data_IF_348102752144
#
_entry.id   IF_348102752144
#
_cell.length_a   1.000
_cell.length_b   1.000
_cell.length_c   1.000
_cell.angle_alpha   90.00
_cell.angle_beta   90.00
_cell.angle_gamma   90.00
#
_symmetry.space_group_name_H-M   'P 1'
#
loop_
_entity.id
_entity.type
_entity.pdbx_description
1 polymer ?
#
# COMPACT_ATOMS: atom_id res chain seq x y z
N UNK A 1 24.19 34.09 27.93
CA UNK A 1 22.99 35.19 28.27
C UNK A 1 22.48 35.76 29.69
N UNK A 2 22.69 36.36 29.70
CA UNK A 2 22.49 37.30 31.45
C UNK A 2 20.98 36.59 31.27
N UNK A 3 20.45 35.65 32.01
CA UNK A 3 19.03 34.90 32.15
C UNK A 3 18.23 35.89 33.22
N UNK A 4 19.02 37.09 33.54
CA UNK A 4 18.36 37.82 34.43
C UNK A 4 17.75 39.39 33.38
N UNK A 5 18.18 39.18 32.55
CA UNK A 5 17.71 40.46 31.39
C UNK A 5 16.75 40.08 30.33
N UNK A 6 15.82 40.84 29.89
CA UNK A 6 15.16 40.74 28.99
C UNK A 6 15.48 40.13 27.56
N UNK A 7 15.50 38.52 26.93
CA UNK A 7 15.97 38.43 25.90
C UNK A 7 16.11 39.28 24.04
N UNK A 8 15.39 40.32 24.32
CA UNK A 8 14.96 40.90 23.53
C UNK A 8 15.99 41.91 23.54
N UNK A 9 16.25 42.74 24.74
CA UNK A 9 17.35 43.74 24.70
C UNK A 9 18.79 43.27 23.91
N UNK A 10 18.77 41.75 24.03
CA UNK A 10 19.87 41.29 23.28
C UNK A 10 19.84 41.49 21.40
N UNK A 11 18.47 41.19 20.89
CA UNK A 11 18.32 40.92 19.87
C UNK A 11 18.65 42.58 19.76
N UNK A 12 17.85 43.72 20.24
CA UNK A 12 18.18 45.06 20.07
C UNK A 12 19.49 45.60 19.85
N UNK A 13 20.23 45.17 20.84
CA UNK A 13 21.83 45.83 20.68
C UNK A 13 22.09 45.01 19.67
N UNK A 14 22.10 43.53 19.43
CA UNK A 14 22.98 43.47 18.08
C UNK A 14 22.62 44.07 16.65
N UNK A 15 20.86 44.67 16.81
CA UNK A 15 20.34 45.26 15.48
C UNK A 15 21.23 47.05 15.53
N UNK A 16 20.92 47.65 16.77
CA UNK A 16 21.43 48.60 17.17
C UNK A 16 23.01 49.19 17.05
N UNK A 17 23.26 48.03 17.71
CA UNK A 17 25.12 48.19 18.10
C UNK A 17 25.80 47.15 17.04
N UNK A 18 26.82 48.04 16.25
CA UNK A 18 27.65 47.60 15.28
C UNK A 18 28.90 46.98 15.78
N UNK A 19 29.10 47.52 17.37
CA UNK A 19 30.54 46.48 17.89
C UNK A 19 29.84 45.41 18.34
N UNK A 20 28.75 45.05 19.45
CA UNK A 20 28.14 44.00 19.46
C UNK A 20 27.66 43.26 18.53
N UNK A 21 27.18 43.26 17.35
CA UNK A 21 26.58 42.61 16.09
C UNK A 21 28.08 41.83 15.90
N UNK A 22 29.15 42.62 15.39
CA UNK A 22 30.13 42.05 15.19
C UNK A 22 30.83 41.17 16.14
N UNK A 23 30.96 41.78 17.70
CA UNK A 23 31.33 40.48 18.54
C UNK A 23 30.31 39.46 18.75
N UNK A 24 29.04 39.42 18.33
CA UNK A 24 28.05 38.33 18.48
C UNK A 24 28.78 37.37 17.21
N UNK A 25 28.78 37.92 15.87
CA UNK A 25 29.14 37.24 14.87
C UNK A 25 31.01 36.53 14.92
N UNK A 26 31.60 36.84 15.17
CA UNK A 26 32.68 36.70 15.42
C UNK A 26 32.73 35.76 16.76
N UNK A 27 32.06 35.43 17.83
CA UNK A 27 32.07 34.42 18.88
C UNK A 27 31.81 33.28 18.58
N UNK A 28 30.53 33.85 18.32
CA UNK A 28 29.09 32.84 18.61
C UNK A 28 28.86 32.22 16.92
N UNK A 29 29.44 31.89 16.26
CA UNK A 29 29.42 30.98 14.73
C UNK A 29 28.30 30.11 14.57
N UNK A 30 28.08 29.03 15.83
CA UNK A 30 27.03 28.23 16.10
C UNK A 30 25.74 28.54 15.49
N UNK A 31 25.33 29.38 15.90
CA UNK A 31 24.07 29.86 15.47
C UNK A 31 23.48 31.24 14.43
N UNK A 32 22.51 30.38 13.94
CA UNK A 32 22.32 31.04 12.82
C UNK A 32 21.79 32.42 12.66
N UNK A 33 21.27 32.55 13.76
CA UNK A 33 20.75 34.16 14.39
C UNK A 33 20.69 34.77 15.72
N UNK A 34 20.87 35.58 15.80
CA UNK A 34 20.53 36.33 17.69
C UNK A 34 19.48 35.84 18.07
N UNK A 35 18.26 35.75 17.52
CA UNK A 35 17.05 35.00 17.88
C UNK A 35 16.87 33.33 18.25
N UNK A 36 18.01 32.66 17.59
CA UNK A 36 18.60 31.31 17.84
C UNK A 36 19.24 31.47 19.24
N UNK A 37 19.99 32.30 18.89
CA UNK A 37 20.86 31.97 20.62
C UNK A 37 19.99 32.92 21.87
N UNK A 38 18.95 33.52 21.54
CA UNK A 38 18.21 33.82 23.06
C UNK A 38 17.11 33.41 23.08
N UNK A 39 16.85 32.49 22.08
CA UNK A 39 15.34 31.21 22.40
C UNK A 39 14.25 32.17 21.79
N UNK A 40 14.63 33.29 21.23
CA UNK A 40 13.30 34.24 20.47
C UNK A 40 12.94 33.74 18.85
N UNK A 41 11.98 33.10 19.25
CA UNK A 41 11.10 33.26 17.47
C UNK A 41 11.98 34.45 16.48
N UNK A 42 12.17 34.49 15.34
CA UNK A 42 12.76 34.56 14.76
C UNK A 42 11.37 35.86 13.86
N UNK A 43 11.44 36.64 13.39
CA UNK A 43 9.98 37.45 12.95
C UNK A 43 10.21 36.70 11.39
N UNK A 44 8.72 36.50 11.17
CA UNK A 44 8.82 35.95 9.72
C UNK A 44 8.64 36.66 8.55
N UNK A 45 9.34 36.94 8.02
CA UNK A 45 9.60 38.13 6.46
C UNK A 45 8.30 37.80 5.79
N UNK A 46 7.45 38.30 6.06
CA UNK A 46 6.48 37.95 4.23
C UNK A 46 6.57 38.63 3.56
N UNK A 47 6.38 37.90 2.57
CA UNK A 47 6.33 38.16 1.14
C UNK A 47 6.06 39.65 0.46
N UNK A 48 6.57 40.34 -0.70
CA UNK A 48 5.72 41.70 -0.81
C UNK A 48 4.25 41.27 -1.46
N UNK A 49 3.90 40.42 -1.79
CA UNK A 49 2.54 40.13 -2.08
C UNK A 49 1.48 39.68 -1.48
N UNK A 50 1.98 39.51 -0.03
CA UNK A 50 1.30 38.72 0.90
C UNK A 50 0.79 39.69 1.63
N UNK A 51 -0.67 40.17 1.46
CA UNK A 51 -1.40 40.88 2.35
C UNK A 51 -1.48 40.60 3.94
N UNK A 52 -1.09 41.56 5.17
CA UNK A 52 -0.77 41.00 6.35
C UNK A 52 -2.71 40.74 6.83
N UNK A 53 -3.51 41.16 6.27
CA UNK A 53 -5.14 40.94 6.70
C UNK A 53 -5.75 39.86 5.87
N UNK A 54 -5.04 38.80 5.39
CA UNK A 54 -5.70 37.69 4.59
C UNK A 54 -4.77 36.93 5.05
N UNK A 55 -5.96 35.54 5.42
CA UNK A 55 -5.42 34.14 6.38
C UNK A 55 -4.39 33.72 5.14
N UNK A 56 -3.17 33.12 5.67
CA UNK A 56 -1.74 32.83 5.01
C UNK A 56 -2.46 30.96 4.02
N UNK A 57 -3.54 30.67 4.55
CA UNK A 57 -3.69 29.55 3.92
C UNK A 57 -4.23 29.57 2.75
N UNK A 58 -4.96 31.45 2.20
CA UNK A 58 -5.45 31.57 1.14
C UNK A 58 -4.74 31.27 0.19
N UNK A 59 -3.32 31.86 0.58
CA UNK A 59 -2.17 31.91 -0.53
C UNK A 59 -1.41 30.26 -0.65
N UNK A 60 -1.59 29.39 -0.12
CA UNK A 60 -1.37 28.32 0.03
C UNK A 60 -2.33 27.24 -1.01
N UNK A 61 -3.68 27.56 -0.86
CA UNK A 61 -4.85 26.95 -1.42
C UNK A 61 -4.70 27.48 -2.43
N UNK A 62 -4.14 28.85 -2.97
CA UNK A 62 -4.25 29.49 -4.46
C UNK A 62 -3.39 28.64 -5.06
N UNK A 63 -2.04 28.46 -4.84
CA UNK A 63 -1.06 27.95 -5.26
C UNK A 63 -1.31 26.22 -5.50
N UNK A 64 -2.18 25.45 -4.49
CA UNK A 64 -2.13 24.30 -5.06
C UNK A 64 -3.62 24.06 -6.06
N UNK A 65 -4.24 24.79 -6.35
CA UNK A 65 -5.53 24.55 -6.97
C UNK A 65 -5.72 25.53 -8.80
N UNK A 66 -4.72 26.42 -8.37
CA UNK A 66 -4.73 27.15 -9.95
C UNK A 66 -3.47 27.17 -10.61
N UNK A 67 -3.18 26.69 -11.50
CA UNK A 67 -2.00 26.62 -11.74
C UNK A 67 -1.20 27.61 -12.92
N UNK A 68 -2.27 29.19 -12.73
CA UNK A 68 -1.47 29.77 -13.53
C UNK A 68 -1.04 30.54 -12.29
N UNK A 69 -1.41 30.70 -10.87
CA UNK A 69 -0.79 31.78 -10.18
C UNK A 69 0.28 30.43 -9.59
N UNK A 70 0.60 28.99 -9.12
CA UNK A 70 1.41 28.56 -9.09
C UNK A 70 2.85 28.97 -10.51
N UNK A 71 2.77 28.72 -11.35
CA UNK A 71 3.83 29.08 -12.44
C UNK A 71 3.95 30.41 -12.18
N UNK A 72 3.38 31.62 -12.28
CA UNK A 72 3.77 32.84 -11.78
C UNK A 72 4.80 32.93 -9.99
N UNK A 73 4.15 32.43 -9.77
CA UNK A 73 4.77 32.41 -7.80
C UNK A 73 6.26 31.36 -8.00
N UNK A 74 6.53 30.32 -8.90
CA UNK A 74 7.75 29.12 -9.27
C UNK A 74 8.53 30.28 -9.88
N UNK A 75 8.41 31.06 -10.88
CA UNK A 75 9.21 31.78 -11.89
C UNK A 75 9.45 33.04 -11.13
N UNK A 76 8.46 33.79 -10.36
CA UNK A 76 8.89 35.15 -9.27
C UNK A 76 9.53 34.90 -8.23
N UNK A 77 9.49 33.66 -7.84
CA UNK A 77 10.28 33.58 -6.27
C UNK A 77 10.97 32.19 -6.26
N UNK A 78 11.71 31.79 -7.37
CA UNK A 78 12.14 30.33 -7.53
C UNK A 78 13.43 29.86 -5.81
N UNK A 79 13.28 31.10 -5.50
CA UNK A 79 14.52 30.19 -4.27
C UNK A 79 13.63 30.56 -3.13
N UNK A 80 12.13 30.77 -2.64
CA UNK A 80 11.45 30.31 -1.62
C UNK A 80 10.55 29.57 -1.67
N UNK A 81 9.86 28.52 -1.17
CA UNK A 81 8.09 27.95 -0.96
C UNK A 81 7.29 29.15 -0.79
N UNK A 82 6.02 28.45 -1.16
CA UNK A 82 4.88 29.15 -0.98
C UNK A 82 4.68 29.50 1.25
N UNK A 83 4.70 28.35 1.62
CA UNK A 83 4.78 28.73 3.36
C UNK A 83 5.55 29.42 3.47
N UNK A 84 7.18 29.42 3.46
CA UNK A 84 7.80 30.71 3.66
C UNK A 84 7.37 31.82 3.19
N UNK A 85 6.86 32.24 2.28
CA UNK A 85 6.33 33.20 1.22
C UNK A 85 5.03 34.13 2.38
N UNK A 86 4.52 33.24 2.91
CA UNK A 86 3.39 33.33 3.78
C UNK A 86 3.54 33.31 5.30
N UNK A 87 5.15 33.23 5.54
CA UNK A 87 5.13 32.85 7.31
C UNK A 87 4.12 31.44 7.61
N UNK A 88 4.01 30.80 7.12
CA UNK A 88 3.98 29.36 7.79
C UNK A 88 4.89 28.40 7.56
N UNK A 89 5.08 27.43 8.86
CA UNK A 89 6.19 26.38 8.67
C UNK A 89 5.83 25.22 7.80
N UNK A 90 6.86 25.59 6.68
CA UNK A 90 6.14 24.24 5.71
C UNK A 90 6.27 22.80 6.18
N UNK A 91 5.21 21.76 6.11
CA UNK A 91 4.83 21.05 7.05
C UNK A 91 6.13 20.19 6.36
N UNK A 92 6.76 19.21 7.17
CA UNK A 92 7.73 18.58 7.11
C UNK A 92 7.15 17.06 5.97
N UNK A 93 7.41 17.47 4.64
CA UNK A 93 7.01 15.87 4.38
C UNK A 93 8.51 15.04 3.91
N UNK A 94 7.39 14.43 5.22
CA UNK A 94 8.07 13.03 5.06
C UNK A 94 7.71 12.19 3.89
N UNK A 95 8.46 12.49 2.92
CA UNK A 95 8.40 11.36 2.02
C UNK A 95 8.10 9.59 1.99
N UNK A 96 7.27 9.70 1.93
CA UNK A 96 6.95 8.41 1.98
C UNK A 96 8.37 7.49 1.17
N UNK A 97 9.31 6.88 1.83
CA UNK A 97 9.70 6.01 1.28
C UNK A 97 8.57 4.97 0.40
N UNK A 98 8.82 5.04 -1.14
CA UNK A 98 8.18 4.31 -1.80
C UNK A 98 8.53 2.69 -1.88
N UNK A 99 7.38 2.05 -0.72
CA UNK A 99 8.40 1.10 0.57
C UNK A 99 7.25 0.36 0.78
N UNK A 100 5.92 0.39 0.78
CA UNK A 100 4.95 -0.56 1.02
C UNK A 100 4.37 -1.75 -0.17
N UNK A 101 5.79 -2.59 -0.56
CA UNK A 101 5.67 -3.23 -1.40
C UNK A 101 4.21 -4.13 -0.31
N UNK A 102 3.50 -4.88 -1.36
CA UNK A 102 2.48 -5.41 -0.52
C UNK A 102 2.44 -7.03 0.12
N UNK A 103 2.20 -7.10 1.10
CA UNK A 103 1.66 -8.32 1.66
C UNK A 103 3.03 -9.45 1.32
N UNK A 104 3.59 -9.97 1.99
CA UNK A 104 4.68 -11.17 1.08
C UNK A 104 5.60 -10.96 0.23
N UNK A 105 5.85 -9.38 0.18
CA UNK A 105 7.09 -8.99 -0.53
C UNK A 105 7.82 -7.81 0.11
N UNK A 106 9.13 -7.71 0.35
CA UNK A 106 10.18 -6.38 0.29
C UNK A 106 10.73 -5.91 -0.51
N UNK A 107 10.84 -4.18 -0.36
CA UNK A 107 11.36 -3.47 -0.92
C UNK A 107 13.00 -3.54 -1.19
N UNK A 108 13.16 -3.58 -1.69
CA UNK A 108 15.14 -4.44 -2.42
C UNK A 108 15.55 -3.84 -3.59
N UNK A 109 16.36 -3.11 -3.12
CA UNK A 109 16.78 -1.93 -4.18
C UNK A 109 15.54 -0.80 -5.25
N UNK A 110 14.59 -0.92 -4.83
CA UNK A 110 13.44 0.15 -5.48
C UNK A 110 12.91 -1.13 -6.15
N UNK A 111 12.87 -2.42 -5.87
CA UNK A 111 12.33 -3.05 -6.47
C UNK A 111 11.15 -4.04 -5.65
N UNK A 112 10.11 -4.08 -5.40
CA UNK A 112 9.36 -5.63 -5.19
C UNK A 112 9.58 -6.85 -4.85
N UNK A 113 10.46 -7.57 -4.35
CA UNK A 113 11.00 -8.94 -4.13
C UNK A 113 10.05 -9.81 -3.35
N UNK A 114 10.08 -11.42 -3.66
CA UNK A 114 9.55 -11.99 -2.89
C UNK A 114 10.38 -12.48 -1.81
N UNK A 115 10.56 -11.99 -0.80
CA UNK A 115 11.11 -12.61 0.18
C UNK A 115 10.87 -14.31 0.40
N UNK A 116 12.14 -14.79 0.55
CA UNK A 116 11.69 -16.02 0.68
C UNK A 116 12.12 -15.99 1.45
N UNK A 117 10.75 -15.80 2.43
CA UNK A 117 10.48 -16.10 3.89
C UNK A 117 11.20 -17.43 4.63
N UNK A 118 11.97 -17.19 5.46
CA UNK A 118 12.73 -18.49 6.36
C UNK A 118 11.10 -18.18 7.29
N UNK A 119 10.10 -17.53 6.62
CA UNK A 119 8.52 -18.29 7.79
C UNK A 119 8.04 -19.25 7.18
N UNK A 120 8.38 -20.45 7.60
CA UNK A 120 7.44 -21.60 8.04
C UNK A 120 5.93 -21.34 7.82
N UNK A 121 5.55 -20.56 6.86
CA UNK A 121 4.27 -20.45 6.64
C UNK A 121 3.52 -19.81 5.43
N UNK A 122 2.51 -20.48 4.38
CA UNK A 122 2.96 -20.55 2.98
C UNK A 122 2.15 -19.60 2.39
N UNK A 123 2.79 -18.75 1.22
CA UNK A 123 2.64 -18.00 0.34
C UNK A 123 0.25 -17.72 0.37
N UNK A 124 0.51 -16.69 -0.21
CA UNK A 124 -0.88 -15.60 -0.46
C UNK A 124 -1.64 -16.74 -1.31
N UNK A 125 -3.24 -16.65 -1.24
CA UNK A 125 -3.67 -16.66 -1.99
C UNK A 125 -4.34 -15.96 -3.59
N UNK A 126 -3.19 -15.52 -4.11
CA UNK A 126 -2.92 -14.50 -5.07
C UNK A 126 -4.01 -14.44 -5.88
N UNK A 127 -4.56 -15.73 -6.08
CA UNK A 127 -6.30 -15.61 -7.42
C UNK A 127 -7.07 -15.44 -6.95
N UNK A 128 -6.89 -16.04 -5.30
CA UNK A 128 -8.56 -15.84 -4.86
C UNK A 128 -8.62 -14.05 -4.10
N UNK A 129 -7.10 -13.49 -3.72
CA UNK A 129 -7.16 -12.39 -3.51
C UNK A 129 -7.64 -11.20 -4.32
N UNK A 130 -6.94 -11.41 -5.74
CA UNK A 130 -7.71 -10.47 -6.97
C UNK A 130 -8.99 -10.62 -7.24
N UNK A 131 -9.53 -12.08 -7.60
CA UNK A 131 -11.29 -12.10 -7.45
C UNK A 131 -11.95 -11.82 -6.42
N UNK A 132 -11.99 -11.61 -5.21
CA UNK A 132 -12.58 -11.15 -4.19
C UNK A 132 -12.49 -9.76 -3.42
N UNK A 133 -10.80 -8.99 -4.04
CA UNK A 133 -10.49 -7.92 -3.89
C UNK A 133 -9.66 -7.43 -2.24
N UNK A 134 -9.60 -8.51 -1.33
CA UNK A 134 -8.74 -8.24 -0.11
C UNK A 134 -8.38 -9.87 0.56
N UNK A 135 -7.38 -10.37 1.21
CA UNK A 135 -6.70 -11.11 1.77
C UNK A 135 -7.89 -11.43 3.07
N UNK A 136 -8.12 -10.58 3.44
CA UNK A 136 -9.50 -10.74 4.41
C UNK A 136 -10.63 -10.69 3.88
N UNK A 137 -11.14 -11.00 2.97
CA UNK A 137 -12.01 -11.20 2.53
C UNK A 137 -12.53 -12.75 2.49
N UNK A 138 -14.39 -12.80 3.31
CA UNK A 138 -14.08 -13.96 4.12
C UNK A 138 -14.08 -15.31 2.89
N UNK A 139 -13.71 -15.63 2.08
CA UNK A 139 -13.76 -16.33 0.77
C UNK A 139 -12.15 -16.67 1.35
N UNK A 140 -11.29 -16.02 0.72
CA UNK A 140 -10.02 -16.30 1.29
C UNK A 140 -9.47 -16.36 2.42
N UNK A 141 -10.09 -15.70 3.57
CA UNK A 141 -9.84 -16.25 5.06
C UNK A 141 -10.17 -17.87 4.90
N UNK A 142 -11.57 -18.54 4.49
CA UNK A 142 -11.86 -19.93 4.25
C UNK A 142 -10.92 -20.91 3.43
N UNK A 143 -10.31 -20.37 2.74
CA UNK A 143 -9.10 -20.91 1.96
C UNK A 143 -8.07 -21.39 2.80
N UNK A 144 -7.91 -20.38 3.50
CA UNK A 144 -6.42 -20.42 4.45
C UNK A 144 -6.71 -20.85 5.59
N UNK A 145 -7.63 -20.71 5.65
CA UNK A 145 -8.48 -21.98 7.03
C UNK A 145 -8.19 -23.10 6.80
N UNK A 146 -9.01 -23.98 5.51
CA UNK A 146 -8.60 -24.95 4.95
C UNK A 146 -7.05 -25.40 4.87
N UNK A 147 -6.51 -24.77 4.53
CA UNK A 147 -5.07 -24.77 4.08
C UNK A 147 -4.33 -24.85 5.53
N UNK A 148 -4.70 -24.56 6.46
CA UNK A 148 -3.71 -23.93 7.38
C UNK A 148 -3.55 -24.71 8.62
N UNK A 149 -5.19 -25.06 8.74
CA UNK A 149 -6.24 -26.02 10.03
C UNK A 149 -5.95 -27.82 9.78
N UNK A 150 -6.49 -28.01 8.33
CA UNK A 150 -6.64 -29.13 7.55
C UNK A 150 -5.61 -29.92 7.00
N UNK A 151 -5.14 -28.79 5.77
CA UNK A 151 -4.30 -29.77 4.89
C UNK A 151 -2.73 -29.54 5.65
N UNK A 152 -2.11 -28.52 6.08
CA UNK A 152 -0.49 -28.79 6.58
C UNK A 152 -0.56 -29.25 7.90
N UNK A 153 -1.82 -29.49 8.79
CA UNK A 153 -1.77 -30.64 9.85
C UNK A 153 -1.39 -31.86 9.74
N UNK A 154 -1.01 -32.04 8.65
CA UNK A 154 -1.32 -33.50 7.87
C UNK A 154 -0.03 -33.78 6.96
N UNK A 155 0.88 -35.13 7.05
CA UNK A 155 2.00 -35.52 6.36
C UNK A 155 1.59 -35.10 4.50
N UNK A 156 0.74 -36.28 4.08
CA UNK A 156 -0.14 -36.15 3.38
C UNK A 156 -0.72 -34.97 2.97
N UNK A 157 -1.17 -33.61 3.54
CA UNK A 157 -1.92 -32.61 3.29
C UNK A 157 -0.16 -31.34 2.64
N UNK A 158 0.53 -31.72 3.56
CA UNK A 158 1.73 -30.84 3.55
C UNK A 158 2.51 -31.21 2.43
N UNK A 159 2.60 -32.53 1.96
CA UNK A 159 3.31 -33.08 0.95
C UNK A 159 2.62 -32.41 -0.55
N UNK A 160 0.94 -32.65 -0.82
CA UNK A 160 0.48 -32.26 -1.87
C UNK A 160 0.31 -30.73 -1.92
N UNK A 161 0.16 -29.89 -0.82
CA UNK A 161 0.37 -28.45 -1.10
C UNK A 161 1.76 -27.97 -1.49
N UNK A 162 2.70 -28.60 -1.16
CA UNK A 162 4.49 -28.74 -1.33
C UNK A 162 4.39 -28.30 -3.01
N UNK A 163 3.71 -29.44 -3.21
CA UNK A 163 3.47 -29.38 -5.39
C UNK A 163 2.34 -28.75 -5.89
N UNK A 164 1.74 -28.43 -5.39
CA UNK A 164 0.57 -27.46 -5.88
C UNK A 164 0.96 -26.42 -5.55
N UNK A 165 2.02 -25.76 -4.38
CA UNK A 165 2.36 -24.11 -4.36
C UNK A 165 3.43 -24.09 -5.61
N UNK A 166 4.19 -25.21 -6.09
CA UNK A 166 5.17 -24.76 -7.10
C UNK A 166 4.58 -24.56 -8.68
N UNK A 167 3.42 -24.93 -9.03
CA UNK A 167 2.78 -24.80 -10.24
C UNK A 167 1.52 -23.73 -9.71
N UNK A 168 0.85 -23.44 -8.75
CA UNK A 168 0.21 -22.40 -8.16
C UNK A 168 1.41 -20.71 -8.62
N UNK A 169 2.26 -20.95 -8.02
CA UNK A 169 3.03 -20.02 -7.62
C UNK A 169 3.59 -19.42 -9.16
N UNK A 170 3.94 -20.43 -10.39
CA UNK A 170 4.55 -20.36 -11.19
C UNK A 170 3.75 -19.33 -12.53
N UNK A 171 2.26 -19.62 -12.23
CA UNK A 171 1.51 -18.69 -12.70
C UNK A 171 0.36 -17.48 -12.15
N UNK A 172 0.26 -17.79 -10.76
CA UNK A 172 -0.91 -16.84 -9.99
C UNK A 172 -0.59 -15.77 -10.35
N UNK A 173 0.51 -15.01 -10.19
CA UNK A 173 1.25 -13.79 -9.88
C UNK A 173 0.44 -13.08 -11.51
N UNK A 174 0.77 -13.83 -12.89
CA UNK A 174 0.27 -13.16 -14.28
C UNK A 174 -1.28 -12.89 -14.19
N UNK A 175 -2.16 -14.24 -13.37
CA UNK A 175 -3.67 -14.33 -13.54
C UNK A 175 -3.73 -13.38 -12.36
N UNK A 176 -3.29 -12.87 -11.58
CA UNK A 176 -3.85 -12.11 -10.49
C UNK A 176 -3.86 -10.40 -11.13
N UNK A 177 -2.78 -10.42 -11.70
CA UNK A 177 -1.88 -8.68 -12.88
C UNK A 177 -3.59 -8.80 -13.80
N UNK A 178 -3.53 -9.38 -14.51
CA UNK A 178 -4.68 -9.59 -15.80
C UNK A 178 -6.22 -9.65 -15.13
N UNK A 179 -6.45 -9.90 -13.78
CA UNK A 179 -7.57 -10.25 -13.07
C UNK A 179 -8.30 -8.38 -12.28
N UNK A 180 -6.80 -7.35 -12.58
CA UNK A 180 -6.75 -6.31 -12.08
C UNK A 180 -6.82 -5.28 -13.07
N UNK A 181 -6.66 -5.49 -14.14
CA UNK A 181 -6.80 -4.91 -15.31
C UNK A 181 -8.01 -4.77 -16.06
N UNK A 182 -8.44 -6.12 -15.86
CA UNK A 182 -9.64 -6.53 -16.45
C UNK A 182 -10.96 -7.17 -15.53
N UNK A 183 -11.94 -6.29 -15.50
CA UNK A 183 -12.99 -6.56 -14.27
C UNK A 183 -13.63 -7.64 -14.68
N UNK A 184 -14.06 -7.93 -16.40
CA UNK A 184 -14.93 -8.66 -16.78
C UNK A 184 -14.05 -10.07 -16.51
N UNK A 185 -12.41 -10.22 -17.04
CA UNK A 185 -11.91 -11.61 -16.57
C UNK A 185 -11.62 -11.45 -14.81
N UNK A 186 -12.19 -11.23 -14.42
CA UNK A 186 -12.16 -10.52 -12.94
C UNK A 186 -13.58 -11.51 -12.30
N UNK A 187 -14.58 -11.49 -12.77
CA UNK A 187 -16.00 -12.16 -12.11
C UNK A 187 -16.08 -13.66 -13.11
N UNK A 188 -15.18 -13.33 -14.30
CA UNK A 188 -15.23 -15.03 -14.84
C UNK A 188 -14.35 -15.79 -13.66
N UNK A 189 -13.36 -15.53 -13.28
CA UNK A 189 -12.91 -16.07 -12.15
C UNK A 189 -13.33 -16.32 -11.55
N UNK A 190 -14.01 -15.42 -10.80
CA UNK A 190 -14.93 -15.56 -9.25
C UNK A 190 -15.83 -16.37 -9.89
N UNK A 191 -16.47 -16.33 -10.74
CA UNK A 191 -17.64 -17.47 -10.84
C UNK A 191 -16.75 -19.14 -11.88
N UNK A 192 -15.62 -19.02 -11.83
CA UNK A 192 -15.23 -19.67 -12.16
C UNK A 192 -14.63 -20.99 -10.66
N UNK A 193 -14.22 -19.75 -9.98
CA UNK A 193 -13.82 -20.51 -8.41
C UNK A 193 -14.58 -20.37 -7.28
N UNK A 194 -16.02 -19.76 -7.33
CA UNK A 194 -17.23 -20.13 -6.45
C UNK A 194 -17.65 -21.45 -6.12
N UNK A 195 -17.71 -22.46 -6.90
CA UNK A 195 -18.14 -23.97 -7.16
C UNK A 195 -17.09 -24.49 -6.24
N UNK A 196 -15.61 -24.51 -6.43
CA UNK A 196 -15.02 -25.01 -6.12
C UNK A 196 -14.89 -24.72 -4.46
N UNK A 197 -14.81 -23.51 -4.33
CA UNK A 197 -14.93 -22.84 -2.52
C UNK A 197 -16.45 -23.79 -1.68
N UNK A 198 -17.46 -24.06 -2.65
CA UNK A 198 -18.60 -24.45 -2.33
C UNK A 198 -17.75 -26.20 -1.63
N UNK A 199 -17.20 -26.48 -2.85
CA UNK A 199 -16.88 -28.15 -3.18
C UNK A 199 -15.74 -28.18 -1.91
N UNK A 200 -15.09 -27.59 -1.31
CA UNK A 200 -14.21 -27.57 -0.31
C UNK A 200 -14.58 -27.78 1.21
N UNK A 201 -15.63 -27.06 1.68
CA UNK A 201 -16.88 -26.94 2.56
C UNK A 201 -17.00 -28.58 3.60
N UNK A 202 -16.58 -29.54 2.91
CA UNK A 202 -16.37 -31.01 2.96
C UNK A 202 -14.98 -30.92 3.38
N UNK A 203 -13.65 -30.31 3.11
CA UNK A 203 -12.88 -30.63 4.07
C UNK A 203 -12.53 -29.99 5.49
N UNK A 204 -13.38 -29.16 6.27
CA UNK A 204 -13.86 -28.54 7.25
C UNK A 204 -14.11 -29.84 8.55
N UNK A 205 -14.61 -30.78 7.39
CA UNK A 205 -14.83 -32.71 8.64
C UNK A 205 -13.62 -32.96 8.87
N UNK A 206 -12.03 -32.76 8.29
CA UNK A 206 -11.63 -33.66 7.85
C UNK A 206 -10.40 -34.23 9.33
N UNK A 207 -10.56 -34.82 10.30
CA UNK A 207 -9.88 -35.03 11.49
C UNK A 207 -8.43 -35.53 11.99
N UNK A 208 -8.74 -36.18 10.53
CA UNK A 208 -7.55 -37.58 10.81
C UNK A 208 -7.00 -37.43 8.92
N UNK A 209 -5.35 -38.08 8.86
CA UNK A 209 -4.76 -37.94 8.13
C UNK A 209 -5.82 -38.93 6.70
N UNK A 210 -6.60 -40.05 6.74
CA UNK A 210 -7.28 -40.90 5.83
C UNK A 210 -8.40 -39.97 5.71
N UNK A 211 -9.18 -39.10 6.65
CA UNK A 211 -10.10 -38.59 6.02
C UNK A 211 -9.72 -37.29 5.08
N UNK A 212 -8.47 -36.62 5.21
CA UNK A 212 -8.03 -35.30 4.53
C UNK A 212 -7.64 -35.48 3.30
N UNK A 213 -7.12 -37.21 3.05
CA UNK A 213 -7.11 -38.11 1.61
C UNK A 213 -8.21 -37.75 1.23
N UNK A 214 -9.18 -39.15 1.45
CA UNK A 214 -10.32 -39.58 1.36
C UNK A 214 -11.14 -38.37 0.90
N UNK A 215 -11.49 -36.98 1.57
CA UNK A 215 -12.13 -35.98 1.46
C UNK A 215 -11.42 -35.37 0.37
N UNK A 216 -9.87 -35.18 0.09
CA UNK A 216 -9.48 -34.60 -0.72
C UNK A 216 -9.60 -35.17 -2.14
N UNK A 217 -9.49 -37.04 -1.79
CA UNK A 217 -10.16 -37.25 -3.38
C UNK A 217 -11.69 -36.93 -3.80
N UNK A 218 -12.16 -36.84 -3.04
CA UNK A 218 -13.65 -36.69 -3.11
C UNK A 218 -14.10 -35.28 -4.08
N UNK A 219 -13.10 -34.50 -3.22
CA UNK A 219 -13.24 -32.74 -3.71
C UNK A 219 -12.51 -32.69 -5.06
N UNK A 220 -11.69 -33.27 -5.27
CA UNK A 220 -11.18 -33.18 -6.61
C UNK A 220 -12.00 -34.20 -7.90
N UNK A 221 -12.73 -35.18 -7.48
CA UNK A 221 -13.60 -35.75 -8.48
C UNK A 221 -15.15 -35.09 -8.23
N UNK A 222 -15.23 -34.53 -7.79
CA UNK A 222 -16.61 -33.14 -7.63
C UNK A 222 -16.24 -32.35 -8.26
N UNK A 223 -15.29 -31.51 -8.37
CA UNK A 223 -14.38 -30.78 -9.62
C UNK A 223 -14.39 -30.89 -10.89
N UNK A 224 -13.51 -32.07 -10.74
CA UNK A 224 -13.34 -32.64 -12.48
C UNK A 224 -14.97 -33.35 -13.16
N UNK A 225 -15.76 -33.46 -12.24
CA UNK A 225 -17.57 -33.83 -12.29
C UNK A 225 -17.99 -32.38 -12.82
N UNK A 226 -17.74 -31.34 -11.95
CA UNK A 226 -18.47 -30.25 -12.00
C UNK A 226 -17.72 -28.96 -13.42
N UNK A 227 -16.61 -29.04 -13.46
CA UNK A 227 -15.88 -27.82 -14.69
C UNK A 227 -15.85 -28.71 -16.10
N UNK A 228 -15.71 -30.41 -15.67
CA UNK A 228 -15.59 -30.65 -17.56
C UNK A 228 -16.39 -32.04 -17.71
N UNK A 229 -17.50 -32.70 -16.96
CA UNK A 229 -18.68 -33.77 -16.90
C UNK A 229 -19.99 -32.74 -17.41
N UNK A 230 -20.15 -31.91 -16.42
CA UNK A 230 -21.65 -31.00 -16.86
C UNK A 230 -21.28 -30.49 -17.94
N UNK A 231 -19.96 -29.59 -18.46
CA UNK A 231 -20.51 -28.53 -19.37
C UNK A 231 -20.23 -29.45 -20.91
N UNK A 232 -19.41 -30.49 -20.31
CA UNK A 232 -19.69 -31.51 -21.56
C UNK A 232 -21.39 -32.01 -21.86
N UNK A 233 -21.85 -32.67 -21.27
CA UNK A 233 -23.18 -33.24 -21.00
C UNK A 233 -24.34 -32.62 -21.92
N UNK A 234 -24.13 -31.04 -21.42
CA UNK A 234 -24.92 -29.89 -21.75
C UNK A 234 -24.77 -29.70 -23.09
N UNK A 235 -23.61 -29.46 -23.53
CA UNK A 235 -23.22 -29.39 -25.15
C UNK A 235 -23.54 -30.59 -25.75
N UNK A 236 -23.53 -31.92 -25.41
CA UNK A 236 -24.11 -32.94 -26.54
C UNK A 236 -25.18 -33.23 -26.18
N UNK A 237 -26.02 -32.93 -24.86
CA UNK A 237 -27.74 -32.47 -24.86
C UNK A 237 -27.96 -31.71 -26.18
N UNK A 238 -27.92 -30.38 -26.09
CA UNK A 238 -27.93 -29.38 -27.02
C UNK A 238 -27.81 -29.91 -28.22
N UNK A 239 -26.66 -30.74 -28.64
CA UNK A 239 -26.25 -31.26 -29.70
C UNK A 239 -27.29 -32.27 -30.34
N UNK A 240 -27.77 -33.03 -29.12
CA UNK A 240 -28.76 -34.27 -29.57
C UNK A 240 -29.87 -33.69 -30.08
N UNK A 241 -30.49 -32.68 -28.73
CA UNK A 241 -31.77 -31.95 -29.21
C UNK A 241 -31.64 -31.45 -30.38
N UNK A 242 -30.80 -30.53 -30.45
CA UNK A 242 -31.00 -30.07 -32.31
C UNK A 242 -30.94 -30.93 -33.41
N UNK A 243 -30.47 -32.24 -33.51
CA UNK A 243 -30.44 -33.15 -34.05
C UNK A 243 -31.83 -34.12 -34.57
N UNK A 244 -32.78 -34.03 -32.95
CA UNK A 244 -34.05 -34.74 -33.18
C UNK A 244 -34.58 -33.88 -33.73
N UNK A 245 -34.63 -32.61 -33.16
CA UNK A 245 -35.75 -31.53 -34.19
C UNK A 245 -35.90 -31.18 -35.27
N UNK A 246 -34.68 -31.41 -36.10
CA UNK A 246 -34.61 -31.18 -37.46
C UNK A 246 -34.28 -32.25 -38.50
#
# INVERSE_FOLDING_TARGET
VDETKDPQSYVDRYNDEAGYKKWFDDNYPEYSSIYQAVGLEEPKILAPFVDPNLDPQYYVDRYNNEITYKDWFDKTYPEMTIYEAVGLEEPEVIEPEFGECGEGTKLVDGICTVIPSESKRGGGCLIATAAYGSEMAPQVQFLREIRDNQLMSTNSGASFMTGFNQVYYSFSPHVADMQRENPMFKEAIKIGITPLLSSLSIMEYAESESQVMGYGISVILINIGMYFAAPAMLFFGIRKLRRVRF
#
